data_IF_335924344556
#
_entry.id   IF_335924344556
#
_cell.length_a   1.000
_cell.length_b   1.000
_cell.length_c   1.000
_cell.angle_alpha   90.00
_cell.angle_beta   90.00
_cell.angle_gamma   90.00
#
_symmetry.space_group_name_H-M   'P 1'
#
loop_
_entity.id
_entity.type
_entity.pdbx_description
1 polymer ?
#
# COMPACT_ATOMS: atom_id res chain seq x y z
N UNK A 1 7.39 -14.96 -9.60
CA UNK A 1 8.53 -14.45 -8.59
C UNK A 1 9.72 -13.89 -9.51
N UNK A 2 9.99 -14.41 -10.30
CA UNK A 2 11.53 -14.16 -11.29
C UNK A 2 11.32 -12.79 -11.65
N UNK A 3 10.30 -11.89 -12.40
CA UNK A 3 10.39 -10.68 -12.93
C UNK A 3 11.05 -9.76 -12.13
N UNK A 4 9.83 -9.88 -10.74
CA UNK A 4 10.22 -9.06 -9.64
C UNK A 4 11.84 -9.00 -9.15
N UNK A 5 12.16 -10.21 -8.56
CA UNK A 5 13.53 -10.22 -8.56
C UNK A 5 14.71 -9.88 -9.48
N UNK A 6 14.39 -9.97 -10.58
CA UNK A 6 15.01 -9.46 -11.76
C UNK A 6 14.79 -7.45 -11.52
N UNK A 7 14.36 -7.33 -11.92
CA UNK A 7 13.19 -5.67 -11.36
C UNK A 7 14.09 -5.20 -10.11
N UNK A 8 14.30 -6.10 -8.35
CA UNK A 8 15.06 -5.40 -7.85
C UNK A 8 16.11 -5.66 -7.76
N UNK A 9 16.52 -5.96 -8.48
CA UNK A 9 18.44 -6.58 -9.22
C UNK A 9 18.76 -5.31 -9.90
N UNK A 10 18.00 -5.02 -11.00
CA UNK A 10 18.10 -4.14 -12.15
C UNK A 10 17.91 -2.55 -10.97
N UNK A 11 17.25 -2.43 -10.48
CA UNK A 11 17.10 -1.25 -9.60
C UNK A 11 18.58 -0.56 -8.74
N UNK A 12 18.96 -1.97 -7.93
CA UNK A 12 20.12 -2.01 -6.91
C UNK A 12 21.08 -1.45 -7.91
N UNK A 13 21.51 -2.46 -9.30
CA UNK A 13 22.81 -1.94 -9.93
C UNK A 13 22.57 -0.89 -10.68
N UNK A 14 21.70 -0.38 -11.05
CA UNK A 14 21.54 0.38 -12.72
C UNK A 14 20.83 2.08 -11.45
N UNK A 15 20.05 2.14 -10.50
CA UNK A 15 19.74 3.28 -10.01
C UNK A 15 20.21 3.34 -8.64
N UNK A 16 21.10 3.35 -8.00
CA UNK A 16 21.72 3.49 -6.63
C UNK A 16 20.71 4.56 -5.78
N UNK A 17 20.56 5.59 -6.43
CA UNK A 17 19.77 6.64 -5.98
C UNK A 17 18.06 6.65 -5.67
N UNK A 18 17.83 5.40 -6.34
CA UNK A 18 16.62 5.44 -6.20
C UNK A 18 16.15 4.18 -4.90
N UNK A 19 14.63 5.25 -4.37
CA UNK A 19 14.06 4.38 -2.99
C UNK A 19 13.01 4.04 -3.64
N UNK A 20 13.38 2.45 -3.95
CA UNK A 20 12.55 1.38 -4.43
C UNK A 20 11.29 0.67 -3.49
N UNK A 21 10.32 0.79 -3.15
CA UNK A 21 9.36 -0.20 -2.57
C UNK A 21 8.96 -1.51 -3.23
N UNK A 22 8.59 -2.56 -2.53
CA UNK A 22 8.32 -3.41 -3.52
C UNK A 22 6.63 -3.28 -2.80
N UNK A 23 5.86 -3.61 -3.26
CA UNK A 23 4.49 -3.97 -3.06
C UNK A 23 3.95 -5.15 -2.43
N UNK A 24 3.60 -4.95 -0.89
CA UNK A 24 3.16 -5.93 0.21
C UNK A 24 1.67 -6.04 0.86
N UNK A 25 1.41 -5.87 -0.39
CA UNK A 25 -0.70 -5.98 -0.07
C UNK A 25 -1.31 -5.00 1.24
N UNK A 26 -2.36 -5.83 2.12
CA UNK A 26 -2.75 -4.94 3.05
C UNK A 26 -2.89 -5.83 4.18
N UNK A 27 -3.30 -5.13 5.13
CA UNK A 27 -3.89 -6.01 6.46
C UNK A 27 -4.39 -7.52 6.87
N UNK A 28 -5.43 -7.40 5.38
CA UNK A 28 -6.47 -8.10 5.79
C UNK A 28 -6.45 -8.89 4.28
N UNK A 29 -5.31 -8.71 3.42
CA UNK A 29 -5.35 -9.88 2.19
C UNK A 29 -4.73 -11.24 2.84
N UNK A 30 -3.14 -10.81 3.40
CA UNK A 30 -2.22 -12.00 3.24
C UNK A 30 -1.40 -12.40 4.17
N UNK A 31 -1.37 -13.18 5.11
CA UNK A 31 -0.77 -13.34 6.34
C UNK A 31 0.26 -13.08 6.59
N UNK A 32 1.17 -12.12 7.48
CA UNK A 32 1.98 -11.29 7.38
C UNK A 32 3.67 -12.43 7.29
N UNK A 33 3.61 -13.40 7.74
CA UNK A 33 4.77 -14.59 7.73
C UNK A 33 4.67 -14.94 6.07
N UNK A 34 3.37 -15.24 5.46
CA UNK A 34 3.50 -15.59 3.94
C UNK A 34 4.03 -14.40 2.96
N UNK A 35 3.36 -13.06 3.80
CA UNK A 35 3.91 -12.07 2.79
C UNK A 35 5.27 -12.03 2.68
N UNK A 36 5.78 -11.57 3.76
CA UNK A 36 7.34 -12.05 4.32
C UNK A 36 8.17 -12.77 3.15
N UNK A 37 7.69 -13.95 3.06
CA UNK A 37 8.41 -14.77 2.59
C UNK A 37 8.28 -14.71 0.90
N UNK A 38 7.04 -14.21 0.42
CA UNK A 38 7.07 -13.41 -1.09
C UNK A 38 7.75 -12.47 -0.98
N UNK A 39 7.82 -11.33 -0.85
CA UNK A 39 8.76 -10.21 -0.56
C UNK A 39 10.08 -10.69 -0.41
N UNK A 40 11.10 -11.76 0.51
CA UNK A 40 12.32 -12.20 0.69
C UNK A 40 12.35 -12.97 -0.74
N UNK A 41 11.58 -13.50 -1.49
CA UNK A 41 11.55 -14.56 -2.79
C UNK A 41 11.54 -13.51 -4.09
N UNK A 42 10.85 -12.34 -3.74
CA UNK A 42 11.01 -11.26 -4.67
C UNK A 42 12.08 -10.54 -4.52
N UNK A 43 12.94 -10.40 -3.62
CA UNK A 43 14.53 -9.64 -3.70
C UNK A 43 13.96 -8.25 -2.67
N UNK A 44 13.13 -8.23 -1.88
CA UNK A 44 12.91 -7.10 -1.18
C UNK A 44 14.49 -6.69 -0.32
N UNK A 45 15.47 -7.43 0.31
CA UNK A 45 16.19 -7.38 0.41
C UNK A 45 17.58 -6.46 -0.54
N UNK A 46 17.21 -6.51 -1.73
CA UNK A 46 18.09 -5.37 -2.65
C UNK A 46 17.35 -4.29 -2.78
N UNK A 47 16.72 -3.71 -1.99
CA UNK A 47 15.83 -2.22 -2.14
C UNK A 47 15.47 -1.76 -0.66
N UNK A 48 14.88 -0.67 -0.78
CA UNK A 48 14.91 0.53 0.44
C UNK A 48 13.47 -0.65 1.48
N UNK A 49 12.73 -1.35 0.75
CA UNK A 49 11.88 -2.03 1.65
C UNK A 49 10.28 -2.13 0.59
N UNK A 50 9.05 -2.62 1.44
CA UNK A 50 7.79 -2.31 0.84
C UNK A 50 6.77 -1.22 1.03
N UNK A 51 5.72 -1.38 0.30
CA UNK A 51 4.63 -0.68 0.32
C UNK A 51 3.84 -1.53 1.09
N UNK A 52 2.57 -0.86 1.71
CA UNK A 52 1.49 -1.15 2.43
C UNK A 52 0.13 -0.98 1.90
N UNK A 53 -0.91 -1.00 2.24
CA UNK A 53 -2.27 -0.38 1.58
C UNK A 53 -2.50 0.22 0.36
N UNK A 54 -1.72 -0.17 -0.83
CA UNK A 54 -2.05 0.63 -2.00
C UNK A 54 -3.19 0.58 -2.49
N UNK A 55 -4.34 1.21 -3.06
CA UNK A 55 -4.79 1.26 -2.97
C UNK A 55 -6.27 1.15 -2.50
N UNK A 56 -6.31 0.55 -1.00
CA UNK A 56 -7.39 0.10 -0.47
C UNK A 56 -7.60 1.57 1.02
N UNK A 57 -7.80 0.65 1.95
CA UNK A 57 -8.96 1.98 2.47
C UNK A 57 -8.47 1.46 4.04
N UNK A 58 -7.59 0.75 4.58
CA UNK A 58 -7.52 0.15 6.22
C UNK A 58 -6.48 1.48 6.77
N UNK A 59 -7.06 1.66 8.26
CA UNK A 59 -6.39 2.87 8.76
C UNK A 59 -4.92 2.92 8.61
N UNK A 60 -4.38 3.82 8.93
CA UNK A 60 -2.68 4.01 8.75
C UNK A 60 -2.20 3.00 10.34
N UNK A 61 -3.07 3.22 11.51
CA UNK A 61 -2.55 1.99 12.41
C UNK A 61 -2.65 0.52 12.08
N UNK A 62 -3.17 0.41 11.61
CA UNK A 62 -4.02 -1.36 10.92
C UNK A 62 -2.85 -1.46 9.89
N UNK A 63 -2.55 -0.92 9.09
CA UNK A 63 -1.20 -0.86 8.37
C UNK A 63 0.06 -0.72 8.47
N UNK A 64 0.36 -0.16 9.62
CA UNK A 64 1.44 -0.02 10.08
C UNK A 64 1.54 -1.49 11.41
N UNK A 65 0.65 -1.59 12.02
CA UNK A 65 0.52 -3.41 12.92
C UNK A 65 0.91 -4.22 11.80
N UNK A 66 0.23 -4.25 10.24
CA UNK A 66 0.54 -5.36 9.57
C UNK A 66 1.90 -5.13 8.90
N UNK A 67 2.82 -4.15 8.75
CA UNK A 67 3.79 -4.02 8.26
C UNK A 67 5.05 -4.65 8.93
N UNK A 68 5.26 -3.80 10.40
CA UNK A 68 5.69 -4.50 11.76
C UNK A 68 5.67 -5.58 11.57
N UNK A 69 4.60 -6.39 11.76
CA UNK A 69 3.87 -8.16 11.99
C UNK A 69 5.40 -8.79 10.45
N UNK A 70 4.91 -7.86 9.29
CA UNK A 70 5.44 -8.63 8.02
C UNK A 70 7.11 -8.66 7.95
N UNK A 71 7.58 -7.50 8.46
CA UNK A 71 8.88 -7.06 9.22
C UNK A 71 9.60 -7.75 10.34
N UNK A 72 8.79 -8.34 11.48
CA UNK A 72 8.90 -9.21 12.49
C UNK A 72 9.56 -10.90 12.04
N UNK A 73 8.44 -11.30 11.10
CA UNK A 73 8.77 -12.28 10.20
C UNK A 73 9.89 -12.56 9.45
N UNK A 74 10.57 -11.23 9.00
CA UNK A 74 11.48 -11.34 8.07
C UNK A 74 12.53 -11.29 8.62
N UNK A 75 12.68 -10.75 9.91
CA UNK A 75 14.08 -10.83 11.26
C UNK A 75 13.57 -12.33 11.46
N UNK A 76 12.66 -12.69 11.71
CA UNK A 76 12.84 -14.11 12.23
C UNK A 76 13.24 -15.39 11.65
N UNK A 77 12.64 -15.03 9.85
CA UNK A 77 12.89 -16.22 9.09
C UNK A 77 14.69 -15.54 8.42
N UNK A 78 14.91 -14.54 7.98
CA UNK A 78 15.89 -14.34 6.92
C UNK A 78 16.89 -13.39 7.77
N UNK A 79 16.65 -13.06 8.64
CA UNK A 79 17.76 -11.85 9.32
C UNK A 79 17.59 -10.74 9.06
N UNK A 80 16.82 -10.01 9.02
CA UNK A 80 16.93 -8.62 8.25
C UNK A 80 15.10 -8.29 8.23
N UNK A 81 15.24 -6.94 8.27
CA UNK A 81 14.08 -5.92 8.14
C UNK A 81 14.54 -5.13 6.98
N UNK A 82 13.30 -4.50 6.30
CA UNK A 82 13.25 -3.64 5.80
C UNK A 82 12.41 -1.77 5.98
N UNK A 83 12.39 -1.23 5.74
CA UNK A 83 11.66 -0.04 5.59
C UNK A 83 10.43 -0.01 5.00
N UNK A 84 9.32 0.53 5.10
CA UNK A 84 8.01 0.39 5.10
C UNK A 84 7.27 1.42 4.43
N UNK A 85 6.33 1.97 3.37
CA UNK A 85 5.45 2.73 3.59
C UNK A 85 4.18 2.83 3.22
N UNK A 86 3.55 3.46 3.62
CA UNK A 86 1.85 3.52 3.90
C UNK A 86 1.37 4.35 2.82
N UNK A 87 0.22 3.71 1.93
CA UNK A 87 -0.90 4.65 1.25
C UNK A 87 -2.07 5.05 2.53
N UNK A 88 -1.86 6.18 2.04
CA UNK A 88 -3.01 7.09 2.76
C UNK A 88 -4.09 7.50 2.20
N UNK A 89 -4.12 8.07 1.24
CA UNK A 89 -5.17 7.75 -0.05
C UNK A 89 -6.70 8.41 0.19
N UNK A 90 -7.06 7.41 1.07
CA UNK A 90 -8.57 6.79 1.27
C UNK A 90 -8.09 6.46 2.64
N UNK A 91 -7.68 5.99 3.28
CA UNK A 91 -8.02 5.47 4.78
C UNK A 91 -8.45 6.26 6.15
N UNK A 92 -9.01 7.89 5.56
CA UNK A 92 -9.48 8.17 6.87
C UNK A 92 -10.30 8.41 7.83
N UNK A 93 -11.00 7.07 7.26
CA UNK A 93 -12.09 6.59 7.58
C UNK A 93 -12.61 4.58 7.95
N UNK A 94 -11.15 4.14 7.91
CA UNK A 94 -11.21 2.63 7.38
C UNK A 94 -11.66 2.14 6.75
N UNK A 95 -11.55 1.15 6.50
CA UNK A 95 -11.78 -0.39 5.39
C UNK A 95 -12.81 -1.43 6.04
N UNK A 96 -12.90 -2.18 5.22
CA UNK A 96 -13.84 -3.27 5.63
C UNK A 96 -13.27 -4.46 4.56
N UNK A 97 -12.90 -5.59 5.32
CA UNK A 97 -11.94 -6.87 4.77
C UNK A 97 -13.27 -7.24 3.25
N UNK A 98 -12.81 -7.37 2.41
CA UNK A 98 -13.04 -8.09 1.14
C UNK A 98 -14.16 -6.09 0.47
N UNK A 99 -13.79 -5.28 0.97
CA UNK A 99 -14.70 -4.34 0.51
C UNK A 99 -13.13 -3.11 -0.17
N UNK A 100 -13.37 -3.22 -1.34
CA UNK A 100 -12.26 -2.13 -1.78
C UNK A 100 -12.37 -1.24 -3.21
N UNK A 101 -14.06 -1.57 -3.64
CA UNK A 101 -14.21 -1.34 -5.15
C UNK A 101 -15.17 -0.12 -4.86
N UNK A 102 -14.39 1.44 -4.95
CA UNK A 102 -15.04 2.34 -4.76
C UNK A 102 -16.14 2.31 -3.23
N UNK A 103 -15.57 2.01 -2.37
CA UNK A 103 -16.86 1.69 -1.24
C UNK A 103 -17.00 3.36 -0.89
N UNK A 104 -18.58 3.26 -0.34
CA UNK A 104 -19.36 4.43 0.26
C UNK A 104 -18.65 4.64 1.57
N UNK A 105 -18.28 6.29 1.82
CA UNK A 105 -17.92 6.58 2.93
C UNK A 105 -16.58 6.59 3.63
N UNK A 106 -15.71 6.24 2.24
CA UNK A 106 -14.25 6.07 2.57
C UNK A 106 -13.95 7.65 2.60
N UNK A 107 -12.61 7.88 3.59
CA UNK A 107 -12.18 9.67 2.99
C UNK A 107 -10.68 10.18 3.08
N UNK A 108 -10.23 10.90 2.77
CA UNK A 108 -9.06 11.20 2.58
C UNK A 108 -8.14 11.04 3.99
N UNK A 109 -7.03 10.05 3.46
CA UNK A 109 -6.38 10.00 4.82
C UNK A 109 -5.53 10.52 5.24
N UNK A 110 -4.71 10.68 6.27
CA UNK A 110 -3.35 12.07 6.10
C UNK A 110 -2.17 11.95 5.03
N UNK A 111 -2.44 13.32 4.69
CA UNK A 111 -1.55 13.83 4.09
C UNK A 111 -0.06 13.83 3.99
N UNK A 112 0.64 13.01 2.36
CA UNK A 112 2.01 12.80 2.42
C UNK A 112 2.97 13.34 2.91
N UNK A 113 3.30 12.72 4.04
CA UNK A 113 5.08 13.22 4.62
C UNK A 113 6.19 12.05 4.89
N UNK A 114 7.05 12.72 5.31
CA UNK A 114 7.55 11.80 6.01
C UNK A 114 7.70 11.34 7.15
N UNK A 115 7.95 9.82 6.94
CA UNK A 115 7.58 9.43 8.62
C UNK A 115 5.89 9.34 8.92
N UNK A 116 5.95 8.85 10.08
CA UNK A 116 4.65 8.90 10.52
C UNK A 116 4.22 7.04 11.00
N UNK A 117 3.48 6.48 11.94
CA UNK A 117 3.21 5.20 12.67
C UNK A 117 4.29 4.46 12.26
N UNK A 118 5.65 4.52 12.23
CA UNK A 118 7.00 4.07 12.04
C UNK A 118 7.50 3.54 10.47
N UNK A 119 6.57 4.51 9.82
CA UNK A 119 7.14 4.10 8.11
C UNK A 119 8.20 5.01 7.65
N UNK A 120 8.63 4.72 7.02
CA UNK A 120 9.56 5.85 6.30
C UNK A 120 8.61 6.94 5.29
N UNK A 121 7.33 6.61 4.98
CA UNK A 121 6.76 8.04 4.71
C UNK A 121 5.00 7.41 4.42
N UNK A 122 4.10 8.15 4.71
CA UNK A 122 2.61 8.43 4.39
C UNK A 122 3.18 8.54 2.89
N UNK A 123 2.12 8.08 2.28
CA UNK A 123 1.82 9.00 1.07
C UNK A 123 0.73 8.55 0.63
N UNK A 124 0.63 9.39 -1.01
CA UNK A 124 -0.82 9.01 -1.95
C UNK A 124 -0.81 8.18 -3.03
N UNK A 125 -1.00 6.65 -3.24
CA UNK A 125 0.42 6.06 -4.40
C UNK A 125 -1.30 5.87 -4.82
N UNK A 126 -2.49 5.61 -4.80
CA UNK A 126 -3.66 5.62 -5.17
C UNK A 126 -4.22 6.93 -5.80
N UNK A 127 -4.51 7.44 -6.40
CA UNK A 127 -4.81 9.30 -7.20
C UNK A 127 -6.74 9.12 -5.99
N UNK A 128 -6.51 9.81 -5.06
CA UNK A 128 -7.83 10.31 -5.17
C UNK A 128 -8.80 10.74 -5.86
N UNK A 129 -10.15 10.13 -6.00
CA UNK A 129 -11.03 10.55 -7.54
C UNK A 129 -11.11 9.58 -8.48
N UNK A 130 -9.79 9.18 -8.83
CA UNK A 130 -9.71 7.42 -9.76
C UNK A 130 -10.91 7.12 -8.88
N UNK A 131 -11.81 6.07 -9.76
CA UNK A 131 -12.56 5.04 -9.90
C UNK A 131 -11.36 3.84 -9.59
N UNK A 132 -12.30 2.60 -9.00
CA UNK A 132 -11.34 1.60 -8.98
C UNK A 132 -12.13 0.07 -9.59
N UNK A 133 -12.98 0.83 -10.27
CA UNK A 133 -13.62 0.61 -11.78
C UNK A 133 -15.35 0.42 -11.77
N UNK A 134 -16.44 -0.22 -12.60
CA UNK A 134 -17.46 0.22 -12.21
C UNK A 134 -18.18 -0.87 -11.42
N UNK A 135 -18.30 0.02 -10.27
CA UNK A 135 -18.50 -0.61 -8.82
C UNK A 135 -18.59 0.36 -7.42
N UNK A 136 -19.31 -0.61 -6.65
CA UNK A 136 -19.70 0.84 -5.59
C UNK A 136 -20.17 1.92 -5.69
N UNK A 137 -19.82 3.19 -5.16
CA UNK A 137 -20.37 4.54 -5.40
C UNK A 137 -19.99 4.88 -6.86
N UNK A 138 -18.74 4.04 -7.60
CA UNK A 138 -18.74 4.94 -9.12
C UNK A 138 -18.88 3.80 -9.94
N UNK A 139 -20.17 3.04 -10.22
CA UNK A 139 -20.74 1.96 -11.06
C UNK A 139 -20.81 2.42 -12.55
N UNK A 140 -20.45 3.54 -12.61
CA UNK A 140 -20.62 3.53 -14.65
C UNK A 140 -18.81 4.43 -14.35
N UNK A 141 -18.34 3.94 -13.66
CA UNK A 141 -16.64 5.33 -14.22
C UNK A 141 -15.60 4.14 -13.96
N UNK A 142 -14.66 3.63 -15.39
CA UNK A 142 -13.93 2.40 -15.05
C UNK A 142 -12.89 3.01 -14.70
N UNK A 143 -12.02 1.91 -14.31
CA UNK A 143 -11.20 2.02 -13.64
C UNK A 143 -10.05 3.05 -14.06
N UNK A 144 -9.50 3.69 -12.83
CA UNK A 144 -8.49 4.52 -13.27
C UNK A 144 -8.96 5.87 -14.10
N UNK A 145 -10.35 6.16 -14.15
CA UNK A 145 -10.95 7.44 -14.75
C UNK A 145 -11.07 8.53 -13.64
N UNK A 146 -10.75 9.28 -13.59
CA UNK A 146 -10.59 10.40 -12.45
C UNK A 146 -12.07 11.09 -12.87
N UNK A 147 -13.31 11.14 -11.50
CA UNK A 147 -14.16 11.15 -11.02
C UNK A 147 -14.49 12.12 -9.84
N UNK A 148 -14.86 13.61 -10.15
CA UNK A 148 -15.05 14.46 -9.68
C UNK A 148 -15.81 14.15 -8.30
N UNK A 149 -17.14 13.29 -8.49
CA UNK A 149 -17.63 12.87 -7.77
C UNK A 149 -17.53 12.16 -6.59
N UNK A 150 -16.41 10.92 -6.59
CA UNK A 150 -15.62 10.12 -6.19
C UNK A 150 -14.47 10.78 -5.45
N UNK A 151 -13.88 12.06 -6.33
CA UNK A 151 -12.96 12.83 -5.60
C UNK A 151 -14.22 13.60 -3.92
N UNK A 152 -14.78 14.08 -4.58
CA UNK A 152 -15.84 14.76 -3.27
C UNK A 152 -16.21 13.84 -2.15
N UNK A 153 -16.84 12.93 -2.60
CA UNK A 153 -17.20 11.82 -1.68
C UNK A 153 -16.03 11.33 -0.73
N UNK A 154 -14.73 11.55 -1.00
CA UNK A 154 -13.09 11.15 -0.08
C UNK A 154 -13.61 12.61 0.79
N UNK A 155 -13.84 13.26 0.57
CA UNK A 155 -13.69 14.81 0.81
C UNK A 155 -14.88 14.81 2.11
N UNK A 156 -16.04 14.88 2.06
CA UNK A 156 -17.42 14.92 2.62
C UNK A 156 -17.57 13.42 3.25
N UNK A 157 -17.12 12.40 2.85
CA UNK A 157 -17.22 11.14 3.55
C UNK A 157 -18.97 10.23 3.40
N UNK A 158 -19.01 10.87 2.05
CA UNK A 158 -20.53 10.30 1.91
C UNK A 158 -20.26 8.64 0.81
#
# INVERSE_FOLDING_TARGET
MALLKYATQQFKSKAPKARVYLDGGNAHWVAPAAMAARLDAAGVKNVRGFSVNVSNFFTTAESSAYAKKVNAALSAKYRYARGFVIDTSRNGHGGKPGVWCNPAGAKLGTAPQVGGAGSDYLLWVKVPGESDGPCGVGRNVQAGTFSPDLAMRLIDGR
#
